data_IF_173678470726
#
_entry.id   IF_173678470726
#
_cell.length_a   1.000
_cell.length_b   1.000
_cell.length_c   1.000
_cell.angle_alpha   90.00
_cell.angle_beta   90.00
_cell.angle_gamma   90.00
#
_symmetry.space_group_name_H-M   'P 1'
#
loop_
_entity.id
_entity.type
_entity.pdbx_description
1 polymer ?
#
# COMPACT_ATOMS: atom_id res chain seq x y z
N UNK A 1 -14.21 67.30 -3.84
CA UNK A 1 -13.57 66.75 -2.39
C UNK A 1 -14.51 66.34 -1.39
N UNK A 2 -14.04 65.32 -0.58
CA UNK A 2 -13.04 64.96 0.02
C UNK A 2 -13.09 63.13 -0.32
N UNK A 3 -11.88 63.10 -1.41
CA UNK A 3 -11.49 61.43 -0.92
C UNK A 3 -10.65 60.95 0.62
N UNK A 4 -10.99 60.47 1.19
CA UNK A 4 -10.78 59.94 2.32
C UNK A 4 -9.74 58.96 2.25
N UNK A 5 -8.27 58.73 3.18
CA UNK A 5 -7.15 57.68 2.80
C UNK A 5 -7.46 56.64 3.25
N UNK A 6 -7.43 55.21 2.38
CA UNK A 6 -7.54 54.19 2.79
C UNK A 6 -6.41 54.00 3.66
N UNK A 7 -6.54 52.71 4.80
CA UNK A 7 -5.45 52.64 5.66
C UNK A 7 -4.62 51.50 4.98
N UNK A 8 -3.03 51.58 5.01
CA UNK A 8 -2.78 50.56 4.36
C UNK A 8 -2.43 49.74 6.14
N UNK A 9 -2.55 48.49 6.24
CA UNK A 9 -2.29 47.62 6.71
C UNK A 9 -0.87 47.03 6.76
N UNK A 10 0.15 47.82 7.27
CA UNK A 10 1.70 47.56 7.75
C UNK A 10 1.38 45.96 8.01
N UNK A 11 1.71 45.27 6.85
CA UNK A 11 2.16 43.60 7.48
C UNK A 11 3.80 43.92 7.93
N UNK A 12 3.40 43.14 9.28
CA UNK A 12 4.61 42.89 9.88
C UNK A 12 5.38 42.04 8.98
N UNK A 13 6.96 42.10 8.91
CA UNK A 13 7.91 41.08 8.52
C UNK A 13 7.63 39.82 9.33
N UNK A 14 7.54 38.94 8.28
CA UNK A 14 7.51 37.41 9.05
C UNK A 14 8.71 37.38 9.95
N UNK A 15 8.27 36.51 10.65
CA UNK A 15 10.06 36.12 11.33
C UNK A 15 10.57 35.01 10.57
N UNK A 16 12.07 35.33 10.44
CA UNK A 16 13.39 35.24 9.81
C UNK A 16 12.69 33.12 10.31
N UNK A 17 12.52 32.37 8.77
CA UNK A 17 12.40 30.63 8.80
C UNK A 17 13.77 30.26 9.38
N UNK A 18 14.72 30.57 10.44
CA UNK A 18 15.39 30.02 11.16
C UNK A 18 15.75 29.40 12.49
N UNK A 19 16.00 27.94 12.59
CA UNK A 19 15.47 27.39 13.38
C UNK A 19 14.36 27.05 14.04
N UNK A 20 13.64 26.02 13.63
CA UNK A 20 13.40 24.52 14.16
C UNK A 20 14.27 23.52 13.38
N UNK A 21 14.56 22.83 14.63
CA UNK A 21 15.21 22.05 14.22
C UNK A 21 14.11 20.94 14.02
N UNK A 22 14.26 20.39 12.13
CA UNK A 22 14.02 19.65 11.92
C UNK A 22 14.95 18.34 12.41
N UNK A 23 15.45 18.11 13.31
CA UNK A 23 15.78 16.57 14.10
C UNK A 23 15.22 15.30 13.01
N UNK A 24 15.28 15.22 12.02
CA UNK A 24 15.53 14.27 11.22
C UNK A 24 15.62 13.27 12.37
N UNK A 25 14.91 12.12 11.90
CA UNK A 25 14.56 10.69 12.70
C UNK A 25 16.04 9.41 13.18
N UNK A 26 16.61 10.60 11.43
CA UNK A 26 17.73 9.95 11.15
C UNK A 26 19.48 10.34 11.96
N UNK A 27 18.56 11.25 12.92
CA UNK A 27 20.30 11.84 14.09
C UNK A 27 20.60 11.16 14.87
N UNK A 28 20.28 10.11 15.17
CA UNK A 28 20.50 9.38 16.72
C UNK A 28 20.45 7.64 15.66
N UNK A 29 21.10 7.39 14.62
CA UNK A 29 21.04 5.81 14.38
C UNK A 29 21.99 4.77 15.29
N UNK A 30 23.05 5.94 15.77
CA UNK A 30 24.35 5.63 16.98
C UNK A 30 23.66 4.79 17.95
N UNK A 31 22.58 5.76 18.23
CA UNK A 31 22.00 5.81 19.66
C UNK A 31 21.24 4.52 19.64
N UNK A 32 20.86 3.70 18.89
CA UNK A 32 19.97 2.67 18.67
C UNK A 32 20.63 1.10 19.34
N UNK A 33 20.20 0.38 20.14
CA UNK A 33 20.81 -0.79 20.63
C UNK A 33 20.82 -2.09 19.28
N UNK A 34 21.96 -2.27 19.42
CA UNK A 34 22.26 -3.21 18.52
C UNK A 34 21.51 -4.68 18.30
N UNK A 35 21.16 -4.91 19.79
CA UNK A 35 19.71 -5.61 19.73
C UNK A 35 18.44 -5.67 19.23
N UNK A 36 17.96 -4.32 18.62
CA UNK A 36 16.64 -3.90 18.06
C UNK A 36 16.81 -4.32 16.35
N UNK A 37 18.35 -3.53 15.90
CA UNK A 37 18.73 -3.97 14.68
C UNK A 37 18.68 -5.55 14.54
N UNK A 38 19.31 -6.15 15.09
CA UNK A 38 19.21 -8.06 15.30
C UNK A 38 17.56 -8.24 15.37
N UNK A 39 17.01 -7.67 16.27
CA UNK A 39 15.38 -7.98 16.00
C UNK A 39 14.60 -7.53 15.03
N UNK A 40 14.95 -6.41 14.33
CA UNK A 40 14.19 -5.75 12.68
C UNK A 40 14.98 -7.07 11.65
N UNK A 41 16.34 -7.68 11.75
CA UNK A 41 16.53 -8.09 10.75
C UNK A 41 15.63 -9.35 10.73
N UNK A 42 16.11 -10.17 12.27
CA UNK A 42 15.29 -10.93 12.28
C UNK A 42 13.43 -11.25 11.55
N UNK A 43 12.75 -10.28 12.19
CA UNK A 43 11.62 -10.01 11.18
C UNK A 43 11.73 -9.85 10.23
N UNK A 44 12.88 -9.18 9.15
CA UNK A 44 12.93 -8.76 8.10
C UNK A 44 13.29 -10.30 7.21
N UNK A 45 13.67 -10.87 7.67
CA UNK A 45 13.83 -13.12 7.53
C UNK A 45 12.74 -13.34 7.56
N UNK A 46 11.98 -13.08 8.65
CA UNK A 46 10.20 -13.97 8.69
C UNK A 46 9.47 -13.46 7.51
N UNK A 47 9.59 -12.11 7.46
CA UNK A 47 8.83 -11.77 6.39
C UNK A 47 8.72 -12.16 5.24
N UNK A 48 10.28 -12.06 4.78
CA UNK A 48 11.13 -12.72 3.36
C UNK A 48 10.70 -14.29 3.28
N UNK A 49 10.47 -14.86 4.35
CA UNK A 49 9.90 -16.30 4.53
C UNK A 49 8.95 -16.54 4.26
N UNK A 50 7.77 -15.52 5.08
CA UNK A 50 6.45 -16.16 4.79
C UNK A 50 5.91 -15.83 3.43
N UNK A 51 4.79 -16.66 2.80
CA UNK A 51 4.55 -16.64 1.76
C UNK A 51 3.65 -15.89 1.69
N UNK A 52 2.99 -15.48 2.86
CA UNK A 52 1.89 -14.41 3.67
C UNK A 52 1.91 -13.21 3.47
N UNK A 53 3.55 -12.62 4.00
CA UNK A 53 3.78 -11.58 4.56
C UNK A 53 4.51 -10.93 3.55
N UNK A 54 5.67 -11.70 2.53
CA UNK A 54 5.86 -11.19 1.59
C UNK A 54 5.70 -10.42 0.25
N UNK A 55 3.92 -11.19 -0.09
CA UNK A 55 3.13 -11.08 -1.07
C UNK A 55 2.37 -9.95 -0.64
N UNK A 56 2.08 -9.10 0.60
CA UNK A 56 1.22 -7.99 0.90
C UNK A 56 2.17 -7.12 1.59
N UNK A 57 3.24 -7.19 1.76
CA UNK A 57 4.23 -6.45 2.41
C UNK A 57 5.41 -6.23 1.87
N UNK A 58 6.10 -5.25 1.67
CA UNK A 58 7.06 -4.32 1.30
C UNK A 58 8.38 -4.98 2.36
N UNK A 59 8.89 -6.40 2.63
CA UNK A 59 9.72 -6.66 4.29
C UNK A 59 10.42 -5.72 4.39
N UNK A 60 11.16 -4.86 3.39
CA UNK A 60 12.52 -3.69 3.45
C UNK A 60 11.49 -2.90 4.43
N UNK A 61 10.53 -2.29 4.19
CA UNK A 61 9.59 -1.08 4.57
C UNK A 61 9.09 -1.45 6.12
N UNK A 62 8.69 -3.20 5.58
CA UNK A 62 8.01 -3.25 7.19
C UNK A 62 8.99 -3.71 8.48
N UNK A 63 10.04 -4.24 7.84
CA UNK A 63 11.41 -3.91 9.34
C UNK A 63 11.83 -3.12 9.37
N UNK A 64 11.76 -1.82 8.42
CA UNK A 64 11.77 -0.60 9.05
C UNK A 64 11.18 -0.18 10.21
N UNK A 65 9.98 -0.15 9.36
CA UNK A 65 8.52 0.43 10.11
C UNK A 65 9.18 -0.08 12.08
N UNK A 66 8.62 -1.50 11.64
CA UNK A 66 9.29 -2.30 13.17
C UNK A 66 10.04 -1.78 14.04
N UNK A 67 11.45 -1.35 13.35
CA UNK A 67 12.77 -0.95 14.14
C UNK A 67 11.98 0.22 14.38
N UNK A 68 11.72 1.51 14.16
CA UNK A 68 10.71 2.64 14.31
C UNK A 68 9.80 2.25 15.85
N UNK A 69 8.72 1.53 15.66
CA UNK A 69 8.20 0.98 16.41
C UNK A 69 8.70 0.52 18.28
N UNK A 70 9.51 -0.46 17.59
CA UNK A 70 10.63 -0.58 18.57
C UNK A 70 11.29 0.40 19.55
N UNK A 71 11.99 1.36 18.86
CA UNK A 71 12.78 2.54 18.88
C UNK A 71 11.90 2.86 20.43
N UNK A 72 10.30 3.87 19.66
CA UNK A 72 9.59 4.37 20.05
C UNK A 72 8.09 3.96 21.02
N UNK A 73 8.48 2.33 21.18
CA UNK A 73 8.18 1.91 22.15
C UNK A 73 8.46 1.01 23.33
N UNK A 74 10.04 0.72 23.54
CA UNK A 74 11.36 0.51 23.82
C UNK A 74 11.03 -0.88 24.16
N UNK A 75 12.05 -1.92 24.99
CA UNK A 75 12.01 -3.04 25.17
C UNK A 75 11.43 -3.98 25.48
N UNK A 76 10.32 -3.48 26.41
CA UNK A 76 9.29 -4.34 27.09
C UNK A 76 8.32 -4.76 26.24
N UNK A 77 7.91 -4.11 25.48
CA UNK A 77 6.95 -4.17 24.51
C UNK A 77 6.74 -5.74 23.72
N UNK A 78 5.67 -5.81 23.50
CA UNK A 78 6.33 -7.60 23.06
C UNK A 78 5.48 -7.58 21.66
N UNK A 79 6.18 -8.15 20.65
CA UNK A 79 6.25 -8.17 19.47
C UNK A 79 5.27 -7.76 18.79
N UNK A 80 4.06 -8.85 19.09
CA UNK A 80 2.65 -8.78 19.01
C UNK A 80 2.04 -6.69 19.10
N UNK A 81 2.24 -6.36 19.54
CA UNK A 81 1.60 -4.78 20.00
C UNK A 81 2.24 -4.34 18.97
N UNK A 82 3.90 -4.22 18.96
CA UNK A 82 4.61 -3.76 17.92
C UNK A 82 4.13 -4.00 16.52
N UNK A 83 3.57 -5.43 16.15
CA UNK A 83 3.20 -5.18 14.69
C UNK A 83 1.65 -5.20 14.42
N UNK A 84 0.42 -4.81 15.74
CA UNK A 84 -0.65 -4.21 15.57
C UNK A 84 -0.82 -3.02 15.37
N UNK A 85 0.58 -1.84 15.32
CA UNK A 85 0.40 -0.36 15.93
C UNK A 85 0.91 -0.10 14.07
N UNK A 86 1.88 -1.40 13.68
CA UNK A 86 2.46 -0.84 12.23
C UNK A 86 1.70 -2.31 11.07
N UNK A 87 0.62 -2.64 11.61
CA UNK A 87 -0.18 -3.70 10.58
C UNK A 87 -0.60 -3.26 8.89
N UNK A 88 -1.07 -1.98 8.87
CA UNK A 88 -1.07 -1.02 7.34
C UNK A 88 -0.13 -0.45 7.06
N UNK A 89 1.07 -0.51 7.74
CA UNK A 89 2.50 0.22 6.81
C UNK A 89 2.68 -0.70 5.77
N UNK A 90 3.70 -0.15 4.84
CA UNK A 90 4.87 -1.06 4.08
C UNK A 90 3.78 -2.13 3.49
N UNK A 91 2.40 -1.84 2.84
CA UNK A 91 1.62 -2.55 2.32
C UNK A 91 2.05 -2.42 0.75
N UNK A 92 2.63 -3.52 -0.10
CA UNK A 92 3.08 -3.68 -1.87
C UNK A 92 2.07 -4.06 -2.22
N UNK A 93 1.76 -2.65 -2.73
CA UNK A 93 0.12 -2.71 -3.41
C UNK A 93 1.25 -3.36 -4.85
N UNK A 94 1.84 -2.61 -5.58
CA UNK A 94 2.26 -2.87 -7.05
C UNK A 94 2.59 -4.45 -6.93
N UNK A 95 3.34 -5.32 -6.27
CA UNK A 95 3.49 -6.77 -5.90
C UNK A 95 2.16 -7.39 -5.90
N UNK A 96 1.26 -6.96 -4.91
CA UNK A 96 -0.04 -7.26 -4.96
C UNK A 96 -0.61 -7.33 -6.56
N UNK A 97 -1.15 -6.03 -7.13
CA UNK A 97 -1.13 -6.36 -8.77
C UNK A 97 -1.18 -7.29 -9.37
N UNK A 98 0.59 -7.16 -9.46
CA UNK A 98 1.22 -8.43 -10.54
C UNK A 98 0.77 -9.29 -10.27
N UNK A 99 0.72 -9.86 -8.86
CA UNK A 99 0.55 -10.98 -8.47
C UNK A 99 -0.70 -11.45 -8.98
N UNK A 100 -1.62 -10.98 -8.10
CA UNK A 100 -3.17 -11.10 -8.60
C UNK A 100 -3.42 -10.99 -10.33
N UNK A 101 -3.10 -10.18 -11.10
CA UNK A 101 -3.28 -10.08 -12.28
C UNK A 101 -2.41 -11.90 -12.95
N UNK A 102 -1.24 -12.09 -12.89
CA UNK A 102 -0.73 -13.36 -13.45
C UNK A 102 -1.36 -14.72 -12.46
N UNK A 103 -2.48 -14.69 -11.62
CA UNK A 103 -2.91 -15.92 -10.83
C UNK A 103 -3.98 -15.66 -11.40
N UNK A 104 -4.89 -14.73 -11.82
CA UNK A 104 -5.65 -14.26 -12.58
C UNK A 104 -6.17 -15.13 -14.15
N UNK A 105 -4.73 -14.61 -14.96
CA UNK A 105 -4.22 -15.36 -16.01
C UNK A 105 -3.84 -16.70 -16.36
N UNK A 106 -3.39 -17.54 -14.90
CA UNK A 106 -3.31 -18.85 -14.95
C UNK A 106 -4.77 -19.70 -15.10
N UNK A 107 -5.67 -18.95 -14.73
CA UNK A 107 -6.96 -19.47 -15.10
C UNK A 107 -7.55 -19.16 -16.45
N UNK A 108 -7.26 -18.98 -17.64
CA UNK A 108 -7.66 -17.98 -18.33
C UNK A 108 -8.30 -19.00 -19.19
N UNK A 109 -8.23 -20.45 -18.89
CA UNK A 109 -8.67 -21.32 -19.91
C UNK A 109 -10.39 -21.42 -19.29
N UNK A 110 -10.28 -21.00 -18.15
CA UNK A 110 -11.62 -21.16 -17.35
C UNK A 110 -12.71 -20.03 -17.71
N UNK A 111 -12.12 -19.09 -18.43
CA UNK A 111 -13.39 -17.92 -18.73
C UNK A 111 -14.03 -18.01 -19.70
N UNK A 112 -15.38 -17.00 -19.71
CA UNK A 112 -16.28 -17.28 -20.35
C UNK A 112 -15.77 -17.47 -21.85
N UNK A 113 -16.42 -18.11 -23.18
CA UNK A 113 -15.98 -17.58 -24.19
C UNK A 113 -16.32 -16.60 -24.82
N UNK A 114 -15.54 -15.58 -25.33
CA UNK A 114 -15.51 -14.15 -25.71
C UNK A 114 -15.17 -13.32 -24.72
N UNK A 115 -14.47 -13.66 -23.24
CA UNK A 115 -13.92 -12.84 -22.49
C UNK A 115 -12.53 -12.56 -22.96
N UNK A 116 -11.97 -11.26 -23.12
CA UNK A 116 -10.59 -11.18 -23.18
C UNK A 116 -9.57 -11.16 -21.53
N UNK A 117 -9.12 -12.33 -21.81
CA UNK A 117 -7.79 -12.78 -20.48
C UNK A 117 -7.29 -11.43 -20.11
N UNK A 118 -6.52 -10.69 -20.71
CA UNK A 118 -5.93 -9.73 -20.42
C UNK A 118 -6.53 -8.67 -19.73
N UNK A 119 -7.58 -7.86 -20.76
CA UNK A 119 -8.99 -6.79 -19.69
C UNK A 119 -9.58 -7.42 -18.61
N UNK A 120 -9.88 -8.84 -18.85
CA UNK A 120 -10.44 -9.12 -17.35
C UNK A 120 -9.17 -9.20 -16.23
N UNK A 121 -8.24 -9.59 -15.90
CA UNK A 121 -7.46 -9.68 -15.33
C UNK A 121 -6.38 -8.40 -14.67
N UNK A 122 -6.58 -7.55 -15.47
CA UNK A 122 -6.29 -6.19 -15.65
C UNK A 122 -7.79 -5.70 -14.59
N UNK A 123 -8.65 -5.87 -14.52
CA UNK A 123 -9.89 -5.20 -13.69
C UNK A 123 -9.67 -6.24 -12.07
N UNK A 124 -9.47 -7.55 -12.43
CA UNK A 124 -9.01 -8.28 -11.26
C UNK A 124 -8.13 -7.59 -10.52
N UNK A 125 -7.17 -7.32 -10.78
CA UNK A 125 -5.86 -7.09 -10.32
C UNK A 125 -6.06 -5.37 -9.65
N UNK A 126 -6.25 -4.33 -10.21
CA UNK A 126 -6.72 -3.22 -9.62
C UNK A 126 -7.87 -3.07 -8.69
N UNK A 127 -8.88 -3.80 -8.64
CA UNK A 127 -9.75 -3.99 -7.88
C UNK A 127 -9.48 -4.71 -6.83
N UNK A 128 -8.45 -5.51 -6.57
CA UNK A 128 -7.76 -6.10 -5.82
C UNK A 128 -6.77 -5.18 -4.50
N UNK A 129 -6.17 -4.26 -5.39
CA UNK A 129 -5.37 -2.82 -5.08
C UNK A 129 -6.10 -2.35 -4.09
N UNK A 130 -7.02 -1.95 -4.85
CA UNK A 130 -8.04 -0.60 -4.42
C UNK A 130 -8.87 -0.68 -2.77
N UNK A 131 -9.06 -2.74 -3.34
CA UNK A 131 -9.71 -3.17 -1.57
C UNK A 131 -8.21 -3.32 -1.01
N UNK A 132 -7.06 -3.74 -0.87
CA UNK A 132 -5.87 -3.40 -0.09
C UNK A 132 -5.76 -1.88 0.54
N UNK A 133 -6.02 -1.23 -0.22
CA UNK A 133 -5.56 0.38 0.08
C UNK A 133 -6.97 0.89 0.70
N UNK A 134 -7.90 0.45 0.51
CA UNK A 134 -8.96 1.48 0.80
C UNK A 134 -10.15 0.54 2.21
N UNK A 135 -10.03 -0.53 2.11
CA UNK A 135 -10.45 -1.53 3.23
C UNK A 135 -9.05 -1.44 4.35
N UNK A 136 -8.39 -1.81 4.07
CA UNK A 136 -6.93 -1.75 4.78
C UNK A 136 -6.86 -3.23 5.35
N UNK A 137 -7.45 -4.42 4.57
CA UNK A 137 -8.03 -5.44 6.02
C UNK A 137 -6.58 -6.18 6.64
N UNK A 138 -6.48 -6.60 7.39
CA UNK A 138 -5.45 -7.33 8.44
C UNK A 138 -5.08 -8.50 7.69
N UNK A 139 -3.73 -8.43 7.51
CA UNK A 139 -3.40 -9.50 6.27
C UNK A 139 -3.68 -10.75 7.10
N UNK A 140 -4.69 -11.88 6.69
CA UNK A 140 -4.90 -13.30 6.76
C UNK A 140 -5.28 -14.01 5.48
N UNK A 141 -5.22 -15.74 5.73
CA UNK A 141 -6.19 -16.37 4.89
C UNK A 141 -7.75 -15.88 4.87
N UNK A 142 -8.48 -15.36 5.55
CA UNK A 142 -9.39 -14.95 5.35
C UNK A 142 -10.01 -13.72 4.69
N UNK A 143 -9.01 -12.72 5.12
CA UNK A 143 -9.15 -11.63 4.23
C UNK A 143 -8.62 -11.57 2.90
N UNK A 144 -7.81 -12.32 2.80
CA UNK A 144 -7.19 -12.27 0.97
C UNK A 144 -8.42 -13.25 0.12
N UNK A 145 -9.00 -14.21 0.37
CA UNK A 145 -9.85 -15.50 0.21
C UNK A 145 -11.26 -14.29 -0.05
N UNK A 146 -11.42 -13.21 0.83
CA UNK A 146 -12.37 -12.30 0.52
C UNK A 146 -11.87 -11.33 -0.89
N UNK A 147 -10.79 -10.56 -0.41
CA UNK A 147 -10.56 -9.64 -1.66
C UNK A 147 -10.18 -9.92 -2.86
N UNK A 148 -9.85 -11.78 -3.01
CA UNK A 148 -10.08 -12.17 -4.03
C UNK A 148 -11.33 -12.22 -4.86
N UNK A 149 -11.82 -13.10 -3.97
CA UNK A 149 -13.49 -13.47 -4.14
C UNK A 149 -14.31 -12.42 -4.29
N UNK A 150 -14.22 -10.84 -4.19
CA UNK A 150 -14.55 -9.62 -4.41
C UNK A 150 -14.13 -8.95 -5.88
N UNK A 151 -12.91 -9.21 -6.24
CA UNK A 151 -12.38 -9.03 -7.38
C UNK A 151 -12.58 -8.99 -8.27
N UNK A 152 -12.77 -10.52 -8.36
CA UNK A 152 -13.45 -11.77 -9.44
C UNK A 152 -14.97 -11.33 -9.95
N UNK A 153 -16.01 -11.32 -8.82
CA UNK A 153 -16.97 -10.77 -9.04
C UNK A 153 -17.23 -9.44 -9.48
N UNK A 154 -16.78 -8.74 -8.85
CA UNK A 154 -16.75 -7.22 -9.40
C UNK A 154 -16.27 -7.25 -11.00
N UNK A 155 -15.64 -7.53 -11.46
CA UNK A 155 -14.92 -7.69 -12.86
C UNK A 155 -16.09 -8.73 -13.89
N UNK A 156 -17.03 -9.64 -13.07
CA UNK A 156 -17.69 -10.40 -13.89
C UNK A 156 -18.67 -9.30 -14.74
N UNK A 157 -19.33 -8.68 -13.94
CA UNK A 157 -20.38 -7.57 -14.27
C UNK A 157 -20.00 -6.86 -15.12
N UNK A 158 -18.62 -5.93 -14.74
CA UNK A 158 -18.40 -5.12 -16.33
C UNK A 158 -18.00 -5.53 -17.41
N UNK A 159 -18.05 -6.71 -17.79
CA UNK A 159 -17.72 -7.42 -19.16
C UNK A 159 -19.41 -7.19 -19.61
N UNK A 160 -20.06 -6.96 -19.20
CA UNK A 160 -21.96 -7.36 -19.83
C UNK A 160 -22.13 -5.78 -20.42
N UNK A 161 -20.95 -4.84 -20.91
CA UNK A 161 -21.27 -3.34 -21.32
C UNK A 161 -20.46 -3.15 -22.69
N UNK A 162 -20.17 -4.07 -23.48
CA UNK A 162 -18.65 -3.21 -24.21
C UNK A 162 -19.00 -3.60 -25.74
N UNK A 163 -20.09 -3.27 -26.40
CA UNK A 163 -20.56 -3.49 -27.70
C UNK A 163 -19.35 -4.25 -28.74
N UNK A 164 -18.79 -5.59 -28.95
CA UNK A 164 -18.44 -5.58 -30.27
C UNK A 164 -18.12 -4.73 -31.43
N UNK A 165 -17.11 -4.28 -31.71
CA UNK A 165 -16.71 -3.68 -32.85
C UNK A 165 -16.19 -4.73 -33.74
N UNK A 166 -17.17 -4.88 -34.46
CA UNK A 166 -16.72 -6.05 -35.75
C UNK A 166 -16.38 -5.05 -36.97
N UNK A 167 -15.13 -5.53 -36.88
CA UNK A 167 -14.81 -4.75 -37.98
C UNK A 167 -14.89 -5.98 -39.21
N UNK A 168 -16.06 -6.01 -40.39
CA UNK A 168 -16.15 -6.59 -41.77
C UNK A 168 -15.38 -5.54 -41.99
N UNK A 169 -14.02 -5.64 -42.63
CA UNK A 169 -14.26 -5.08 -44.03
C UNK A 169 -13.60 -6.18 -45.05
N UNK A 170 -15.08 -5.88 -46.30
CA UNK A 170 -15.32 -6.59 -47.34
C UNK A 170 -15.01 -6.08 -48.56
N UNK A 171 -14.34 -6.73 -49.45
CA UNK A 171 -13.84 -6.70 -50.64
C UNK A 171 -12.51 -6.28 -50.87
#
# INVERSE_FOLDING_TARGET
>A
MLCGPAQAQEHAPLPPADDVPLSSPRDHMDDVPDAYIEEANAFYDECSASDLMSQYYNCECYSLAYLDKRIEMGPTVVRTSILSEIENECRDAVGAAGRAYMECLSKANMFKPGTDPEEYCECVANTYVDMMNTAAPRVSSRSIVRLQTYSYTACTNSQTGRPEVRFEDSR
#
